data_IF_459526303909
#
_entry.id   IF_459526303909
#
_cell.length_a   1.000
_cell.length_b   1.000
_cell.length_c   1.000
_cell.angle_alpha   90.00
_cell.angle_beta   90.00
_cell.angle_gamma   90.00
#
_symmetry.space_group_name_H-M   'P 1'
#
loop_
_entity.id
_entity.type
_entity.pdbx_description
1 polymer ?
#
# COMPACT_ATOMS: atom_id res chain seq x y z
N UNK A 1 -26.35 -41.77 -34.03
CA UNK A 1 -25.84 -40.48 -33.95
C UNK A 1 -26.76 -39.40 -33.54
N UNK A 2 -27.58 -40.03 -32.94
CA UNK A 2 -28.74 -38.38 -32.07
C UNK A 2 -28.92 -38.18 -30.99
N UNK A 3 -28.02 -39.18 -30.17
CA UNK A 3 -29.24 -39.20 -28.32
C UNK A 3 -27.79 -38.47 -27.41
N UNK A 4 -27.09 -37.88 -28.46
CA UNK A 4 -25.98 -37.45 -27.17
C UNK A 4 -25.83 -35.67 -27.17
N UNK A 5 -26.56 -35.10 -28.20
CA UNK A 5 -26.59 -33.74 -28.18
C UNK A 5 -27.80 -33.09 -27.40
N UNK A 6 -28.47 -33.65 -27.14
CA UNK A 6 -30.22 -33.13 -26.09
C UNK A 6 -29.26 -33.41 -25.09
N UNK A 7 -28.77 -34.38 -24.29
CA UNK A 7 -28.28 -33.96 -22.96
C UNK A 7 -27.67 -32.87 -22.26
N UNK A 8 -26.53 -32.55 -23.59
CA UNK A 8 -25.54 -31.84 -23.72
C UNK A 8 -26.22 -30.49 -23.42
N UNK A 9 -27.19 -30.15 -24.45
CA UNK A 9 -28.28 -28.68 -24.76
C UNK A 9 -29.17 -28.50 -23.18
N UNK A 10 -29.27 -29.80 -22.68
CA UNK A 10 -30.48 -29.45 -21.52
C UNK A 10 -29.63 -29.19 -20.43
N UNK A 11 -28.52 -29.52 -19.92
CA UNK A 11 -27.49 -29.51 -18.67
C UNK A 11 -26.91 -28.13 -19.08
N UNK A 12 -26.57 -27.60 -20.10
CA UNK A 12 -26.11 -26.02 -20.51
C UNK A 12 -27.62 -25.14 -20.04
N UNK A 13 -28.70 -25.39 -20.76
CA UNK A 13 -29.47 -24.51 -20.42
C UNK A 13 -29.80 -24.26 -18.56
N UNK A 14 -30.05 -25.54 -17.90
CA UNK A 14 -29.99 -25.26 -16.39
C UNK A 14 -29.20 -25.12 -15.75
N UNK A 15 -28.07 -24.88 -16.10
CA UNK A 15 -26.66 -24.14 -15.64
C UNK A 15 -26.78 -22.28 -16.18
N UNK A 16 -27.38 -22.20 -16.99
CA UNK A 16 -27.78 -20.66 -17.63
C UNK A 16 -28.99 -20.27 -16.77
N UNK A 17 -29.61 -20.78 -16.34
CA UNK A 17 -31.25 -20.59 -15.77
C UNK A 17 -30.88 -20.35 -14.20
N UNK A 18 -30.17 -20.96 -13.71
CA UNK A 18 -29.66 -20.93 -12.00
C UNK A 18 -28.36 -19.47 -12.12
N UNK A 19 -27.94 -19.65 -13.12
CA UNK A 19 -26.67 -18.44 -12.87
C UNK A 19 -27.68 -16.67 -12.95
N UNK A 20 -28.78 -16.78 -14.15
CA UNK A 20 -30.00 -15.86 -13.71
C UNK A 20 -30.57 -15.57 -12.24
N UNK A 21 -30.96 -16.57 -12.14
CA UNK A 21 -31.99 -16.91 -10.79
C UNK A 21 -30.89 -16.31 -9.63
N UNK A 22 -29.52 -16.30 -9.39
CA UNK A 22 -28.84 -16.02 -8.18
C UNK A 22 -28.62 -14.72 -8.30
N UNK A 23 -28.48 -13.96 -9.80
CA UNK A 23 -27.94 -12.35 -10.32
C UNK A 23 -29.84 -11.84 -10.16
N UNK A 24 -30.37 -12.35 -10.12
CA UNK A 24 -31.90 -11.96 -9.60
C UNK A 24 -31.95 -11.77 -8.39
N UNK A 25 -31.27 -12.59 -7.19
CA UNK A 25 -31.46 -12.82 -5.91
C UNK A 25 -30.66 -12.09 -5.38
N UNK A 26 -29.54 -11.64 -5.88
CA UNK A 26 -28.19 -10.43 -6.11
C UNK A 26 -28.83 -8.76 -5.84
N UNK A 27 -29.48 -9.01 -7.14
CA UNK A 27 -30.72 -7.46 -7.28
C UNK A 27 -31.40 -7.52 -6.67
N UNK A 28 -32.20 -8.43 -6.20
CA UNK A 28 -33.39 -8.18 -4.81
C UNK A 28 -32.61 -7.29 -3.85
N UNK A 29 -31.77 -8.24 -3.00
CA UNK A 29 -31.05 -7.28 -1.87
C UNK A 29 -30.41 -6.46 -2.04
N UNK A 30 -29.76 -5.78 -3.07
CA UNK A 30 -29.40 -4.34 -3.28
C UNK A 30 -30.30 -3.35 -2.96
N UNK A 31 -31.89 -3.70 -3.37
CA UNK A 31 -33.07 -2.58 -3.38
C UNK A 31 -33.43 -2.19 -2.00
N UNK A 32 -33.67 -3.48 -1.48
CA UNK A 32 -34.29 -3.19 0.27
C UNK A 32 -32.88 -1.95 1.06
N UNK A 33 -31.95 -2.11 0.67
CA UNK A 33 -31.04 -1.36 1.88
C UNK A 33 -31.09 0.17 1.52
N UNK A 34 -31.69 0.85 0.14
CA UNK A 34 -31.77 2.33 -0.32
C UNK A 34 -32.84 2.84 0.74
N UNK A 35 -34.04 2.43 1.62
CA UNK A 35 -34.71 3.16 2.14
C UNK A 35 -34.91 3.63 3.34
N UNK A 36 -33.44 3.45 4.51
CA UNK A 36 -33.36 3.96 5.14
C UNK A 36 -33.21 5.63 5.74
N UNK A 37 -33.94 6.43 5.58
CA UNK A 37 -33.84 7.65 5.68
C UNK A 37 -33.20 7.70 7.67
N UNK A 38 -31.96 8.44 7.88
CA UNK A 38 -31.64 8.73 9.01
C UNK A 38 -31.26 10.29 9.02
N UNK A 39 -31.77 11.14 10.10
CA UNK A 39 -31.49 12.22 10.17
C UNK A 39 -30.40 12.38 11.26
N UNK A 40 -29.48 13.58 11.24
CA UNK A 40 -27.79 13.66 11.74
C UNK A 40 -28.81 14.98 12.70
N UNK A 41 -28.31 14.65 13.94
CA UNK A 41 -28.57 15.85 14.79
C UNK A 41 -27.05 16.71 14.66
N UNK A 42 -27.53 18.47 14.94
CA UNK A 42 -26.54 19.68 14.67
C UNK A 42 -25.50 19.57 15.95
N UNK A 43 -24.23 19.90 15.26
CA UNK A 43 -22.96 20.34 16.18
C UNK A 43 -23.01 21.28 17.00
N UNK A 44 -22.32 21.11 18.42
CA UNK A 44 -21.58 21.88 19.24
C UNK A 44 -20.33 22.26 19.06
N UNK A 45 -19.68 23.47 18.99
CA UNK A 45 -18.12 24.11 18.44
C UNK A 45 -17.83 24.21 19.92
N UNK A 46 -16.59 23.83 20.20
CA UNK A 46 -15.63 24.75 21.12
C UNK A 46 -14.46 24.86 20.55
N UNK A 47 -14.32 26.25 20.34
CA UNK A 47 -13.15 26.92 20.74
C UNK A 47 -11.79 26.42 21.29
N UNK A 48 -10.98 26.82 21.07
CA UNK A 48 -9.70 26.41 21.48
C UNK A 48 -8.31 27.24 21.25
N UNK A 49 -8.12 28.37 21.76
CA UNK A 49 -6.86 28.98 21.59
C UNK A 49 -5.55 28.35 21.65
N UNK A 50 -4.39 28.71 20.92
CA UNK A 50 -3.17 28.16 21.10
C UNK A 50 -1.99 29.04 21.97
N UNK A 51 -1.19 29.07 22.56
CA UNK A 51 -0.29 29.96 23.24
C UNK A 51 1.12 30.21 22.41
N UNK A 52 1.41 31.24 21.83
CA UNK A 52 2.39 31.53 21.35
C UNK A 52 3.74 31.93 22.23
N UNK A 53 4.89 31.30 21.51
CA UNK A 53 6.50 31.96 22.30
C UNK A 53 7.64 30.87 21.46
N UNK A 54 8.36 31.31 20.97
CA UNK A 54 10.07 30.64 20.74
C UNK A 54 10.80 30.51 21.89
N UNK A 55 12.13 30.12 21.31
CA UNK A 55 13.26 29.51 20.96
C UNK A 55 14.14 27.98 21.10
N UNK A 56 14.98 27.88 20.41
CA UNK A 56 16.53 28.93 20.47
C UNK A 56 16.90 28.12 19.50
N UNK A 57 18.29 28.71 19.02
CA UNK A 57 19.36 28.62 17.53
C UNK A 57 20.66 28.13 18.22
N UNK A 58 20.76 26.52 17.52
CA UNK A 58 21.95 25.86 18.27
C UNK A 58 23.26 26.59 17.64
N UNK A 59 24.65 26.61 18.22
CA UNK A 59 25.93 27.49 17.84
C UNK A 59 26.98 26.21 17.94
N UNK A 60 27.70 25.91 17.06
CA UNK A 60 28.86 24.70 16.84
C UNK A 60 30.00 24.62 17.80
N UNK A 61 30.89 23.82 18.26
CA UNK A 61 31.71 23.70 18.97
C UNK A 61 32.74 24.75 19.10
N UNK A 62 32.95 25.57 17.43
CA UNK A 62 33.98 26.55 17.35
C UNK A 62 33.35 28.23 17.45
N UNK A 63 31.84 28.04 18.07
CA UNK A 63 31.69 29.54 18.14
C UNK A 63 31.09 30.21 17.03
N UNK A 64 31.08 29.48 15.87
CA UNK A 64 30.55 30.01 14.24
C UNK A 64 29.48 29.86 14.11
N UNK A 65 28.09 30.57 13.40
CA UNK A 65 26.98 30.00 13.19
C UNK A 65 27.30 28.83 12.20
N UNK A 66 26.54 27.97 12.17
CA UNK A 66 26.37 27.15 11.60
C UNK A 66 25.40 27.40 10.16
N UNK A 67 26.45 27.45 9.52
CA UNK A 67 25.24 27.95 7.65
C UNK A 67 25.20 26.82 7.25
N UNK A 68 23.62 26.26 7.29
CA UNK A 68 23.73 25.35 6.41
C UNK A 68 22.58 25.26 5.59
N UNK A 69 23.95 24.57 4.34
CA UNK A 69 24.24 24.43 3.30
C UNK A 69 22.70 23.50 2.55
N UNK A 70 21.43 24.70 2.48
CA UNK A 70 20.22 24.24 2.55
C UNK A 70 20.03 23.09 1.24
N UNK A 71 21.25 23.14 0.32
CA UNK A 71 20.47 22.54 -1.27
C UNK A 71 21.23 21.23 -1.25
N UNK A 72 21.72 20.33 -0.80
CA UNK A 72 21.91 18.74 -1.03
C UNK A 72 21.78 17.89 -0.33
N UNK A 73 21.24 17.88 1.00
CA UNK A 73 21.30 17.27 2.66
C UNK A 73 19.95 16.25 2.58
N UNK A 74 18.59 16.76 1.78
CA UNK A 74 17.08 16.48 1.88
C UNK A 74 16.85 14.65 1.50
N UNK A 75 17.54 14.29 0.63
CA UNK A 75 17.26 13.17 0.28
C UNK A 75 18.05 11.43 1.50
N UNK A 76 18.32 11.90 2.19
CA UNK A 76 19.03 10.65 3.33
C UNK A 76 18.72 10.60 4.44
N UNK A 77 17.74 11.79 5.02
CA UNK A 77 17.36 11.86 6.18
C UNK A 77 16.00 11.72 6.75
N UNK A 78 15.09 10.98 5.75
CA UNK A 78 14.02 10.62 5.80
C UNK A 78 13.49 8.62 6.73
N UNK A 79 14.91 8.56 7.73
CA UNK A 79 14.45 7.60 8.50
C UNK A 79 14.78 7.66 9.67
N UNK A 80 15.88 8.59 10.21
CA UNK A 80 16.11 8.77 11.49
C UNK A 80 16.01 9.62 12.84
N UNK A 81 15.83 10.80 12.38
CA UNK A 81 15.31 12.11 13.40
C UNK A 81 13.70 12.68 13.07
N UNK A 82 13.11 12.57 14.15
CA UNK A 82 11.42 12.71 14.35
C UNK A 82 11.41 14.43 13.97
N UNK A 83 11.94 15.12 13.09
CA UNK A 83 10.87 16.40 12.15
C UNK A 83 9.64 16.00 11.61
N UNK A 84 8.31 16.65 11.83
CA UNK A 84 7.19 16.21 11.73
C UNK A 84 6.98 16.42 9.67
N UNK A 85 7.38 15.33 9.08
CA UNK A 85 7.34 14.94 7.81
C UNK A 85 6.44 14.03 7.15
N UNK A 86 4.76 13.97 7.60
CA UNK A 86 3.86 13.31 7.04
C UNK A 86 2.86 14.54 6.15
N UNK A 87 4.47 15.21 5.29
CA UNK A 87 2.79 16.17 4.39
C UNK A 87 1.77 15.29 3.39
N UNK A 88 0.83 15.82 3.84
CA UNK A 88 -0.33 15.07 2.93
C UNK A 88 -0.50 15.88 2.00
N UNK A 89 -0.17 17.15 1.56
CA UNK A 89 -0.21 17.99 0.67
C UNK A 89 0.98 18.30 0.00
N UNK A 90 0.41 18.30 -1.61
CA UNK A 90 1.58 18.97 -2.34
C UNK A 90 2.16 19.88 -2.18
N UNK A 91 3.75 19.70 -2.12
CA UNK A 91 4.51 21.52 -2.98
C UNK A 91 4.07 21.56 -3.69
N UNK A 92 4.59 22.74 -4.36
CA UNK A 92 4.96 23.09 -5.71
C UNK A 92 5.31 22.33 -6.54
N UNK A 93 6.67 21.87 -6.41
CA UNK A 93 7.58 21.13 -7.49
C UNK A 93 6.67 19.25 -7.47
N UNK A 94 6.20 19.32 -6.26
CA UNK A 94 4.99 18.27 -6.40
C UNK A 94 3.81 17.83 -7.08
N UNK A 95 3.34 18.98 -6.62
CA UNK A 95 2.49 19.53 -8.25
C UNK A 95 2.67 19.62 -10.04
N UNK A 96 3.78 20.36 -9.95
CA UNK A 96 4.56 20.08 -11.36
C UNK A 96 4.54 18.64 -11.41
N UNK A 97 5.13 17.99 -10.86
CA UNK A 97 5.04 16.77 -10.94
C UNK A 97 3.98 15.67 -11.26
N UNK A 98 3.11 16.14 -11.08
CA UNK A 98 1.59 15.46 -11.02
C UNK A 98 1.20 16.07 -12.47
N UNK A 99 1.09 17.62 -12.70
CA UNK A 99 1.22 17.91 -14.32
C UNK A 99 1.96 17.40 -14.89
N UNK A 100 3.40 17.05 -15.18
CA UNK A 100 3.80 16.36 -16.11
C UNK A 100 3.54 14.98 -16.12
N UNK A 101 3.15 14.25 -15.14
CA UNK A 101 2.28 12.91 -15.87
C UNK A 101 1.15 12.99 -16.40
N UNK A 102 0.20 13.75 -15.78
CA UNK A 102 -1.17 14.16 -16.63
C UNK A 102 -0.53 14.41 -18.13
N UNK A 103 0.50 14.97 -18.53
CA UNK A 103 0.93 15.60 -19.87
C UNK A 103 1.41 14.53 -20.43
N UNK A 104 2.13 13.18 -19.86
CA UNK A 104 2.35 12.54 -20.36
C UNK A 104 1.72 11.34 -21.66
N UNK A 105 1.87 10.53 -22.68
CA UNK A 105 1.25 9.49 -23.18
C UNK A 105 0.58 8.76 -22.55
N UNK A 106 -0.53 7.73 -22.90
CA UNK A 106 -0.94 6.80 -21.92
C UNK A 106 -0.05 5.54 -21.70
N UNK A 107 0.99 5.30 -22.96
CA UNK A 107 1.90 4.09 -22.44
C UNK A 107 3.40 4.90 -22.29
N UNK A 108 3.97 5.82 -22.17
CA UNK A 108 4.70 6.41 -21.69
C UNK A 108 4.90 5.72 -20.23
N UNK A 109 5.74 5.12 -20.42
CA UNK A 109 6.57 4.65 -18.36
C UNK A 109 7.23 5.64 -17.38
N UNK A 110 6.73 6.23 -16.67
CA UNK A 110 7.08 7.45 -16.11
C UNK A 110 8.00 7.05 -14.70
N UNK A 111 7.85 5.77 -14.02
CA UNK A 111 8.28 5.24 -12.78
C UNK A 111 8.79 4.19 -13.04
N UNK A 112 9.95 3.81 -12.69
CA UNK A 112 10.60 1.99 -13.03
C UNK A 112 11.34 2.14 -11.25
N UNK A 113 10.52 1.27 -10.30
CA UNK A 113 11.60 0.89 -9.21
C UNK A 113 11.09 -0.72 -8.95
N UNK A 114 12.45 -0.89 -8.66
CA UNK A 114 13.04 -2.45 -8.88
C UNK A 114 12.15 -3.17 -9.91
N UNK A 115 11.42 -4.12 -9.71
CA UNK A 115 10.60 -4.77 -11.05
C UNK A 115 9.31 -4.12 -11.32
N UNK A 116 8.74 -3.02 -10.94
CA UNK A 116 7.77 -2.52 -10.79
C UNK A 116 7.93 -1.55 -11.83
N UNK A 117 6.54 -1.21 -13.11
CA UNK A 117 6.84 -0.47 -13.89
C UNK A 117 5.51 0.33 -14.28
N UNK A 118 5.63 1.29 -13.43
CA UNK A 118 4.28 2.47 -14.02
C UNK A 118 4.51 3.23 -15.20
N UNK A 119 3.04 2.83 -16.02
CA UNK A 119 3.32 4.36 -17.16
C UNK A 119 1.85 4.93 -16.52
N UNK A 120 2.17 6.33 -17.52
CA UNK A 120 0.86 7.21 -17.35
C UNK A 120 -0.75 7.02 -16.95
N UNK A 121 -0.93 5.83 -18.10
CA UNK A 121 -2.23 4.53 -17.96
C UNK A 121 -2.52 4.43 -16.10
N UNK A 122 -1.13 3.50 -15.89
CA UNK A 122 -1.34 3.05 -14.62
C UNK A 122 -1.90 4.58 -13.31
N UNK A 123 -0.82 5.40 -13.22
CA UNK A 123 -1.04 6.75 -12.48
C UNK A 123 -2.73 7.73 -12.65
N UNK A 124 -2.84 7.74 -13.42
CA UNK A 124 -4.44 8.54 -13.93
C UNK A 124 -5.49 8.69 -12.62
N UNK A 125 -5.26 7.12 -11.49
CA UNK A 125 -6.20 7.63 -10.50
C UNK A 125 -5.52 8.19 -9.51
N UNK A 126 -4.15 8.68 -9.56
CA UNK A 126 -3.61 9.45 -8.55
C UNK A 126 -3.52 10.71 -9.13
N UNK A 127 -3.31 11.19 -10.09
CA UNK A 127 -3.47 12.51 -10.76
C UNK A 127 -4.69 13.25 -11.13
N UNK A 128 -5.54 12.49 -11.96
CA UNK A 128 -6.84 13.03 -12.88
C UNK A 128 -7.43 13.55 -11.49
N UNK A 129 -8.11 14.70 -12.10
CA UNK A 129 -9.55 15.07 -11.02
C UNK A 129 -10.56 14.01 -11.71
N UNK A 130 -11.57 13.30 -10.47
CA UNK A 130 -12.42 12.94 -10.68
C UNK A 130 -13.40 13.45 -9.34
N UNK A 131 -14.78 12.93 -10.03
CA UNK A 131 -15.97 13.04 -8.85
C UNK A 131 -15.65 12.45 -7.84
N UNK A 132 -16.04 12.68 -6.75
CA UNK A 132 -15.76 12.28 -5.41
C UNK A 132 -15.88 10.70 -4.84
N UNK A 133 -16.65 10.29 -5.63
CA UNK A 133 -16.80 8.43 -5.71
C UNK A 133 -16.82 7.94 -6.80
N UNK A 134 -15.73 8.52 -8.15
CA UNK A 134 -15.68 7.69 -8.79
C UNK A 134 -14.55 6.52 -8.64
N UNK A 135 -15.02 5.48 -9.55
CA UNK A 135 -14.45 4.18 -9.47
C UNK A 135 -13.43 3.94 -9.94
N UNK A 136 -12.71 4.77 -11.44
CA UNK A 136 -11.45 4.81 -11.47
C UNK A 136 -10.18 5.53 -10.80
N UNK A 137 -11.04 6.35 -9.64
CA UNK A 137 -9.55 6.62 -8.37
C UNK A 137 -9.06 5.14 -7.33
N UNK A 138 -9.86 4.16 -8.07
CA UNK A 138 -9.14 2.84 -7.10
C UNK A 138 -7.76 2.78 -7.74
N UNK A 139 -7.04 2.56 -6.43
CA UNK A 139 -5.68 2.49 -6.88
C UNK A 139 -5.05 1.14 -7.07
N UNK A 140 -4.11 0.31 -7.70
CA UNK A 140 -4.01 -1.07 -8.31
C UNK A 140 -3.22 -2.06 -7.70
N UNK A 141 -2.83 -3.16 -7.49
CA UNK A 141 -1.86 -3.83 -6.97
C UNK A 141 -0.81 -3.21 -7.22
N UNK A 142 -0.41 -2.58 -8.56
CA UNK A 142 0.66 -2.19 -9.22
C UNK A 142 1.27 -0.94 -8.13
N UNK A 143 0.37 -0.33 -7.81
CA UNK A 143 0.51 0.87 -7.37
C UNK A 143 1.16 0.94 -5.18
N UNK A 144 0.47 0.28 -5.18
CA UNK A 144 0.85 -0.62 -3.44
C UNK A 144 2.32 -1.05 -3.84
N UNK A 145 2.12 -2.05 -4.72
CA UNK A 145 3.93 -2.75 -4.50
C UNK A 145 4.76 -1.69 -4.89
N UNK A 146 4.44 -0.58 -5.66
CA UNK A 146 5.43 0.47 -5.90
C UNK A 146 5.78 1.42 -4.91
N UNK A 147 4.77 1.42 -4.11
CA UNK A 147 4.84 1.97 -2.75
C UNK A 147 5.64 0.89 -1.93
N UNK A 148 5.14 -0.14 -1.36
CA UNK A 148 5.97 -1.06 -0.71
C UNK A 148 7.44 -0.98 -1.16
N UNK A 149 7.55 -1.44 -2.33
CA UNK A 149 8.99 -1.45 -3.07
C UNK A 149 10.12 0.39 -2.71
N UNK A 150 9.34 1.09 -3.19
CA UNK A 150 9.74 2.63 -2.44
C UNK A 150 10.35 2.50 -0.77
N UNK A 151 9.26 2.70 -0.57
CA UNK A 151 9.28 2.60 1.12
C UNK A 151 10.26 1.85 2.08
N UNK A 152 10.34 0.89 1.49
CA UNK A 152 11.44 -0.31 2.06
C UNK A 152 10.17 -1.58 2.86
N UNK A 153 11.05 -2.87 2.44
CA UNK A 153 10.31 -4.23 3.38
C UNK A 153 10.65 -4.49 4.38
N UNK A 154 11.80 -3.84 4.78
CA UNK A 154 11.94 -3.83 6.48
C UNK A 154 12.29 -2.62 7.07
N UNK A 155 11.74 -2.51 8.69
CA UNK A 155 11.50 -1.29 9.25
C UNK A 155 11.85 -1.89 10.44
N UNK A 156 12.12 -1.05 11.38
CA UNK A 156 11.78 -0.98 13.03
C UNK A 156 10.90 -0.13 13.56
N UNK A 157 9.88 -1.06 14.42
CA UNK A 157 9.21 -0.56 14.88
C UNK A 157 9.07 -0.23 16.95
N UNK A 158 9.05 0.54 16.89
CA UNK A 158 9.49 0.72 18.24
C UNK A 158 7.74 0.65 18.93
N UNK A 159 8.00 -0.35 19.81
CA UNK A 159 6.65 -0.50 21.05
C UNK A 159 7.09 -0.88 22.32
N UNK A 160 6.50 0.45 23.36
CA UNK A 160 7.01 0.75 24.54
C UNK A 160 8.25 0.85 24.40
N UNK A 161 9.61 -0.15 25.30
CA UNK A 161 10.95 -0.36 25.10
C UNK A 161 11.73 -0.89 24.44
N UNK A 162 10.86 -1.79 23.48
CA UNK A 162 11.34 -2.97 22.75
C UNK A 162 11.35 -1.90 21.41
N UNK A 163 12.26 -2.71 20.76
CA UNK A 163 12.02 -2.22 19.27
C UNK A 163 11.93 -4.03 18.86
N UNK A 164 10.69 -3.76 17.59
CA UNK A 164 10.70 -4.83 16.29
C UNK A 164 10.96 -4.83 15.65
N UNK A 165 11.20 -6.09 14.43
CA UNK A 165 11.61 -6.04 13.36
C UNK A 165 10.62 -6.15 12.11
N UNK A 166 9.84 -5.03 11.35
CA UNK A 166 8.98 -5.13 10.76
C UNK A 166 9.05 -5.39 9.89
N UNK A 167 8.28 -6.84 8.39
CA UNK A 167 8.42 -6.91 7.43
C UNK A 167 7.27 -6.36 6.28
N UNK A 168 7.38 -5.96 5.23
CA UNK A 168 5.95 -5.05 4.62
C UNK A 168 6.12 -6.40 4.12
N UNK A 169 5.44 -7.18 3.39
CA UNK A 169 4.53 -7.78 2.45
C UNK A 169 4.25 -7.06 1.03
N UNK A 170 4.41 -7.20 -0.22
CA UNK A 170 4.01 -7.29 -1.51
C UNK A 170 2.69 -7.80 -1.93
N UNK A 171 1.71 -6.94 -2.70
CA UNK A 171 0.00 -7.10 -2.51
C UNK A 171 0.28 -8.81 -3.84
N UNK A 172 1.33 -8.70 -4.49
CA UNK A 172 1.71 -9.65 -5.04
C UNK A 172 2.18 -11.06 -4.97
N UNK A 173 2.53 -10.95 -4.00
CA UNK A 173 2.92 -12.36 -2.91
C UNK A 173 1.76 -12.68 -1.65
N UNK A 174 0.99 -11.36 -1.25
CA UNK A 174 -0.17 -12.02 -0.56
C UNK A 174 -1.23 -12.56 -1.71
N UNK A 175 -1.06 -12.03 -2.72
CA UNK A 175 -2.50 -12.92 -3.08
C UNK A 175 -1.46 -14.20 -3.74
N UNK A 176 -0.48 -14.48 -3.92
CA UNK A 176 -0.23 -15.41 -4.35
C UNK A 176 -0.61 -16.66 -3.10
N UNK A 177 -0.41 -15.98 -1.73
CA UNK A 177 -0.41 -17.02 -0.94
C UNK A 177 -1.77 -17.67 -0.42
N UNK A 178 -2.80 -16.38 -0.55
CA UNK A 178 -4.57 -16.72 -0.53
C UNK A 178 -4.58 -17.59 -1.61
N UNK A 179 -4.29 -17.65 -2.96
CA UNK A 179 -4.13 -18.90 -4.00
C UNK A 179 -4.08 -20.23 -3.10
N UNK A 180 -2.56 -20.01 -2.62
CA UNK A 180 -1.91 -21.30 -2.01
C UNK A 180 -2.49 -21.57 -0.85
N UNK A 181 -3.31 -21.13 0.30
CA UNK A 181 -4.41 -21.39 0.98
C UNK A 181 -5.69 -22.15 0.27
N UNK A 182 -6.33 -21.41 -1.04
CA UNK A 182 -7.31 -21.82 -1.43
C UNK A 182 -7.53 -23.33 -2.05
N UNK A 183 -6.42 -23.08 -2.87
CA UNK A 183 -6.27 -24.94 -3.36
C UNK A 183 -5.80 -25.41 -2.90
N UNK A 184 -6.15 -26.08 -1.55
CA UNK A 184 -5.45 -27.13 -0.90
C UNK A 184 -5.31 -28.12 -1.46
N UNK A 185 -4.04 -29.24 -1.49
CA UNK A 185 -4.20 -30.47 -2.02
C UNK A 185 -4.47 -30.72 -3.69
N UNK A 186 -4.02 -29.27 -4.29
CA UNK A 186 -4.10 -29.12 -5.41
C UNK A 186 -2.53 -28.51 -6.40
N UNK A 187 -1.86 -29.50 -6.89
CA UNK A 187 -0.58 -29.03 -7.35
C UNK A 187 -0.97 -27.78 -7.95
N UNK A 188 -0.48 -27.01 -7.68
CA UNK A 188 -0.01 -25.05 -8.19
C UNK A 188 1.16 -25.70 -9.24
N UNK A 189 0.39 -25.93 -10.60
CA UNK A 189 0.96 -25.63 -11.99
C UNK A 189 1.91 -24.76 -12.00
N UNK A 190 2.80 -24.21 -12.14
CA UNK A 190 3.70 -23.10 -12.52
C UNK A 190 4.02 -22.20 -11.23
N UNK A 191 3.41 -22.06 -10.10
CA UNK A 191 4.55 -21.56 -9.02
C UNK A 191 5.65 -21.58 -8.59
N UNK A 192 6.96 -20.56 -8.76
CA UNK A 192 7.93 -21.75 -8.46
C UNK A 192 8.13 -21.51 -6.57
N UNK A 193 8.48 -22.39 -6.59
CA UNK A 193 8.38 -22.88 -4.94
C UNK A 193 9.30 -22.32 -4.19
N UNK A 194 10.27 -21.96 -4.99
CA UNK A 194 11.18 -20.82 -4.31
C UNK A 194 10.84 -19.25 -3.71
N UNK A 195 9.71 -18.81 -4.73
CA UNK A 195 8.84 -18.00 -4.01
C UNK A 195 7.96 -17.80 -2.81
N UNK A 196 7.48 -19.32 -2.23
CA UNK A 196 6.75 -19.40 -1.62
C UNK A 196 7.96 -19.77 -0.32
N UNK A 197 8.88 -20.36 -0.68
CA UNK A 197 9.81 -20.52 0.51
C UNK A 197 10.81 -18.91 1.04
N UNK A 198 10.77 -17.78 0.18
CA UNK A 198 11.20 -16.47 0.33
C UNK A 198 10.47 -16.14 0.78
N UNK A 199 9.51 -16.14 0.42
CA UNK A 199 7.76 -15.71 1.98
C UNK A 199 8.31 -16.02 2.93
N UNK A 200 7.78 -17.20 3.62
CA UNK A 200 8.53 -18.23 4.33
C UNK A 200 9.68 -17.69 5.12
N UNK A 201 10.74 -17.90 4.63
CA UNK A 201 11.74 -17.17 5.50
C UNK A 201 11.66 -15.61 5.59
N UNK A 202 11.08 -14.68 5.05
CA UNK A 202 11.15 -13.36 5.50
C UNK A 202 10.16 -13.53 6.31
N UNK A 203 9.01 -14.31 6.56
CA UNK A 203 8.23 -14.35 7.73
C UNK A 203 8.59 -14.94 9.10
N UNK A 204 9.94 -16.04 9.28
CA UNK A 204 10.20 -16.45 10.58
C UNK A 204 11.21 -15.42 10.85
N UNK A 205 12.08 -14.82 9.83
CA UNK A 205 12.77 -13.93 10.74
C UNK A 205 12.35 -12.06 10.64
N UNK A 206 10.88 -12.16 11.00
CA UNK A 206 10.87 -10.90 11.48
C UNK A 206 9.11 -11.26 12.54
N UNK A 207 9.21 -9.72 13.63
CA UNK A 207 8.45 -9.85 14.28
C UNK A 207 6.99 -9.87 14.03
N UNK A 208 6.77 -9.00 12.77
CA UNK A 208 5.85 -8.12 12.44
C UNK A 208 5.28 -8.54 11.10
N UNK A 209 4.61 -8.99 10.47
CA UNK A 209 4.37 -8.55 8.81
C UNK A 209 3.65 -8.62 8.61
N UNK A 210 3.37 -6.81 7.19
CA UNK A 210 2.43 -6.24 7.06
C UNK A 210 1.64 -6.88 5.71
N UNK A 211 0.62 -7.39 5.60
CA UNK A 211 0.18 -7.72 4.53
C UNK A 211 -1.18 -7.26 3.94
N UNK A 212 -1.06 -6.26 2.79
CA UNK A 212 -2.06 -5.62 1.86
C UNK A 212 -2.51 -6.55 1.22
N UNK A 213 -4.04 -6.76 1.83
CA UNK A 213 -5.00 -7.67 1.22
C UNK A 213 -6.06 -6.61 0.41
N UNK A 214 -6.00 -7.30 -0.65
CA UNK A 214 -7.22 -6.90 -2.08
C UNK A 214 -8.24 -8.08 -1.65
N UNK A 215 -9.42 -8.06 -1.73
CA UNK A 215 -10.64 -8.72 -1.30
C UNK A 215 -11.26 -8.74 -2.49
N UNK A 216 -12.32 -9.72 -3.41
CA UNK A 216 -12.81 -9.75 -4.49
C UNK A 216 -13.63 -8.82 -4.85
N UNK A 217 -14.23 -7.70 -3.75
CA UNK A 217 -14.69 -6.93 -4.22
C UNK A 217 -14.12 -5.07 -4.25
N UNK A 218 -12.58 -5.70 -4.73
CA UNK A 218 -11.52 -4.74 -4.92
C UNK A 218 -11.77 -3.66 -3.75
N UNK A 219 -12.02 -3.99 -2.16
CA UNK A 219 -11.39 -3.49 -1.40
C UNK A 219 -10.00 -3.67 -0.62
N UNK A 220 -9.57 -2.68 0.06
CA UNK A 220 -7.87 -2.90 0.41
C UNK A 220 -8.37 -2.78 2.04
N UNK A 221 -7.15 -3.80 2.92
CA UNK A 221 -7.20 -3.25 4.11
C UNK A 221 -5.92 -4.40 4.60
N UNK A 222 -5.30 -3.97 5.78
CA UNK A 222 -4.02 -4.37 6.60
C UNK A 222 -4.39 -5.63 7.03
N UNK A 223 -3.52 -6.35 6.96
CA UNK A 223 -3.53 -7.97 8.27
C UNK A 223 -1.76 -7.16 8.29
N UNK A 224 -1.85 -7.44 10.05
CA UNK A 224 -0.53 -7.45 10.19
C UNK A 224 -0.41 -8.57 11.32
N UNK A 225 0.29 -9.65 11.04
CA UNK A 225 0.61 -10.79 11.90
C UNK A 225 1.80 -10.38 13.05
N UNK A 226 1.44 -10.35 14.12
CA UNK A 226 2.38 -10.14 15.52
C UNK A 226 2.76 -11.51 16.20
N UNK A 227 3.19 -12.20 15.57
CA UNK A 227 4.35 -13.46 16.15
C UNK A 227 4.78 -13.26 17.38
N UNK A 228 5.01 -11.94 18.17
CA UNK A 228 5.40 -12.12 19.69
C UNK A 228 4.22 -11.92 20.62
N UNK A 229 2.80 -12.01 19.98
CA UNK A 229 1.71 -11.97 20.94
C UNK A 229 1.09 -13.46 20.08
N UNK A 230 1.50 -13.32 19.02
CA UNK A 230 0.27 -15.00 18.45
C UNK A 230 -0.61 -14.40 18.13
N UNK A 231 -1.23 -13.38 17.26
CA UNK A 231 -2.35 -12.34 17.20
C UNK A 231 -2.13 -12.33 15.28
N UNK A 232 -3.40 -11.66 14.94
CA UNK A 232 -3.22 -11.25 13.82
C UNK A 232 -4.01 -9.76 13.74
N UNK A 233 -3.77 -8.75 14.03
CA UNK A 233 -4.21 -7.19 13.81
C UNK A 233 -4.83 -6.73 12.38
N UNK A 234 -6.13 -6.98 12.56
CA UNK A 234 -7.03 -6.57 10.98
C UNK A 234 -7.29 -4.65 11.05
N UNK A 235 -6.20 -3.76 10.45
CA UNK A 235 -6.15 -2.51 10.06
C UNK A 235 -7.48 -2.22 8.92
N UNK A 236 -8.66 -1.83 9.14
CA UNK A 236 -9.30 -1.31 8.35
C UNK A 236 -10.04 0.09 8.24
N UNK A 237 -9.99 0.86 7.34
CA UNK A 237 -10.90 1.88 6.94
C UNK A 237 -12.39 1.58 7.17
N UNK A 238 -12.84 0.99 6.93
CA UNK A 238 -14.52 0.47 7.05
C UNK A 238 -14.38 -0.46 8.35
N UNK A 239 -15.63 -0.43 8.55
CA UNK A 239 -16.40 -1.43 9.79
C UNK A 239 -16.52 -2.78 9.54
N UNK A 240 -15.43 -3.32 9.51
CA UNK A 240 -15.08 -5.43 8.85
C UNK A 240 -15.27 -5.44 10.21
N UNK A 241 -16.10 -6.92 10.11
CA UNK A 241 -16.43 -8.10 10.75
C UNK A 241 -15.57 -9.24 10.62
N UNK A 242 -15.49 -10.24 11.32
CA UNK A 242 -14.71 -11.54 10.99
C UNK A 242 -15.31 -12.37 9.75
N UNK A 243 -16.52 -11.91 9.88
CA UNK A 243 -17.20 -12.75 8.12
C UNK A 243 -16.82 -12.07 6.90
N UNK A 244 -16.40 -10.89 7.33
CA UNK A 244 -15.95 -10.41 6.07
C UNK A 244 -13.74 -10.81 5.49
N UNK A 245 -13.75 -11.96 6.60
CA UNK A 245 -12.26 -11.87 6.37
C UNK A 245 -12.00 -12.99 5.91
N UNK A 246 -12.78 -13.32 4.94
CA UNK A 246 -12.76 -14.86 3.74
C UNK A 246 -11.46 -14.83 2.97
N UNK A 247 -10.68 -13.97 2.53
CA UNK A 247 -9.20 -13.75 2.01
C UNK A 247 -8.13 -13.67 3.20
N UNK A 248 -8.37 -13.30 4.41
CA UNK A 248 -7.64 -13.62 5.44
C UNK A 248 -7.41 -14.72 5.64
N UNK A 249 -8.36 -15.63 5.85
CA UNK A 249 -8.63 -17.23 6.11
C UNK A 249 -8.06 -18.22 5.59
N UNK A 250 -8.16 -17.70 3.80
CA UNK A 250 -7.09 -18.52 2.97
C UNK A 250 -5.77 -17.99 2.99
N UNK A 251 -5.16 -16.76 3.57
CA UNK A 251 -4.28 -16.19 3.29
C UNK A 251 -3.30 -17.28 4.91
N UNK A 252 -3.66 -17.05 5.86
CA UNK A 252 -3.05 -17.79 6.95
C UNK A 252 -3.11 -19.48 6.61
N UNK A 253 -3.93 -19.96 6.12
CA UNK A 253 -3.58 -21.22 5.36
C UNK A 253 -2.65 -21.55 4.08
N UNK A 254 -2.34 -20.21 3.33
CA UNK A 254 -1.42 -20.31 2.34
C UNK A 254 0.30 -20.05 3.45
N UNK A 255 0.01 -18.85 4.36
CA UNK A 255 1.38 -18.38 4.79
C UNK A 255 1.50 -20.04 6.16
N UNK A 256 1.03 -20.17 6.28
CA UNK A 256 1.19 -22.07 7.25
C UNK A 256 1.78 -23.06 5.77
N UNK A 257 1.18 -23.37 5.21
CA UNK A 257 2.21 -24.02 4.44
C UNK A 257 3.70 -23.58 4.10
N UNK A 258 3.29 -22.24 3.59
CA UNK A 258 4.93 -21.47 3.06
C UNK A 258 5.78 -21.79 4.20
N UNK A 259 5.27 -21.43 5.51
CA UNK A 259 6.38 -21.46 6.65
C UNK A 259 6.58 -22.95 7.19
N UNK A 260 5.96 -23.97 6.67
CA UNK A 260 6.57 -25.72 6.61
C UNK A 260 7.25 -25.90 6.00
N UNK A 261 7.06 -25.65 4.73
CA UNK A 261 8.34 -25.92 3.78
C UNK A 261 10.00 -25.42 3.68
N UNK A 262 9.63 -24.17 4.89
CA UNK A 262 10.91 -23.37 4.96
C UNK A 262 11.46 -24.30 6.49
N UNK A 263 10.90 -24.64 7.31
CA UNK A 263 11.03 -25.72 8.35
C UNK A 263 11.68 -26.73 7.61
N UNK A 264 10.74 -27.78 7.21
CA UNK A 264 10.77 -28.65 6.98
C UNK A 264 11.98 -29.17 6.41
N UNK A 265 12.38 -27.98 5.25
CA UNK A 265 13.75 -28.35 4.23
C UNK A 265 14.82 -27.67 5.19
N UNK A 266 14.60 -26.94 6.24
CA UNK A 266 15.79 -26.49 7.49
C UNK A 266 16.36 -25.33 6.68
N UNK A 267 15.68 -24.79 5.59
CA UNK A 267 16.19 -23.58 5.09
C UNK A 267 16.60 -22.22 6.06
N UNK A 268 16.07 -22.32 7.14
CA UNK A 268 16.48 -21.24 8.48
C UNK A 268 16.79 -22.35 9.89
N UNK A 269 17.70 -22.17 10.47
CA UNK A 269 18.22 -22.83 11.57
C UNK A 269 17.81 -21.96 12.84
N UNK A 270 17.73 -20.54 12.87
CA UNK A 270 17.36 -19.99 14.01
C UNK A 270 16.02 -19.23 13.68
N UNK A 271 14.92 -19.77 13.33
CA UNK A 271 13.34 -18.52 13.39
C UNK A 271 13.28 -17.83 14.43
N UNK A 272 13.06 -16.69 14.32
CA UNK A 272 12.64 -15.91 15.35
C UNK A 272 10.79 -16.61 15.96
N UNK A 273 10.34 -16.97 15.52
CA UNK A 273 8.84 -17.82 15.65
C UNK A 273 8.77 -18.85 16.62
N UNK A 274 8.05 -18.90 17.67
CA UNK A 274 7.60 -19.96 18.33
C UNK A 274 6.87 -20.56 18.42
N UNK A 275 5.67 -19.98 17.20
CA UNK A 275 4.49 -20.96 17.16
C UNK A 275 4.57 -20.72 15.54
N UNK A 276 3.83 -21.39 14.87
CA UNK A 276 3.82 -21.90 13.35
C UNK A 276 2.64 -22.04 13.21
N UNK A 277 1.60 -22.26 13.88
CA UNK A 277 0.09 -22.17 13.44
C UNK A 277 -0.64 -21.31 13.74
N UNK A 278 -0.06 -20.36 12.70
CA UNK A 278 -0.59 -19.03 12.44
C UNK A 278 -2.21 -19.06 12.05
N UNK A 279 -2.81 -20.53 11.68
CA UNK A 279 -4.49 -20.09 11.73
C UNK A 279 -4.87 -19.92 12.97
N UNK A 280 -4.46 -20.49 13.92
CA UNK A 280 -4.77 -20.64 15.59
C UNK A 280 -4.36 -19.15 16.19
N UNK A 281 -3.95 -18.17 15.51
CA UNK A 281 -3.74 -16.73 16.14
C UNK A 281 -5.26 -15.83 16.49
N UNK A 282 -5.32 -15.44 17.36
CA UNK A 282 -6.35 -14.25 17.82
C UNK A 282 -6.65 -13.60 16.64
N UNK A 283 -7.39 -13.16 15.87
CA UNK A 283 -7.87 -11.92 14.97
C UNK A 283 -8.23 -11.01 16.11
N UNK A 284 -7.84 -9.89 16.09
CA UNK A 284 -8.11 -8.47 16.43
C UNK A 284 -8.17 -7.70 15.48
N UNK A 285 -9.47 -6.87 14.89
CA UNK A 285 -10.26 -6.48 14.30
C UNK A 285 -9.97 -4.84 14.83
N UNK A 286 -9.29 -3.38 14.57
CA UNK A 286 -9.13 -2.24 15.23
C UNK A 286 -10.13 -1.57 14.99
N UNK A 287 -10.84 -1.23 15.84
CA UNK A 287 -12.45 -0.61 15.57
C UNK A 287 -12.13 1.19 15.37
N UNK A 288 -10.72 1.47 16.47
CA UNK A 288 -10.76 2.78 16.25
C UNK A 288 -9.51 3.38 15.61
N UNK A 289 -9.76 3.23 14.05
CA UNK A 289 -9.12 3.74 13.30
C UNK A 289 -9.77 4.46 12.68
N UNK A 290 -9.27 6.00 11.77
CA UNK A 290 -9.66 6.28 10.74
C UNK A 290 -10.39 5.74 9.83
N UNK A 291 -12.06 6.44 9.30
CA UNK A 291 -12.61 5.69 8.51
C UNK A 291 -12.74 6.60 7.17
N UNK A 292 -13.04 5.33 6.27
CA UNK A 292 -13.06 6.35 5.08
C UNK A 292 -14.36 6.98 4.65
N UNK A 293 -14.60 7.63 4.12
CA UNK A 293 -15.93 8.47 3.77
C UNK A 293 -16.33 8.43 2.44
N UNK A 294 -15.14 8.03 1.57
CA UNK A 294 -15.65 7.36 -0.19
C UNK A 294 -15.51 6.09 -0.24
N UNK A 295 -15.52 5.88 -1.34
CA UNK A 295 -16.07 4.33 -2.31
C UNK A 295 -14.19 3.14 -2.50
N UNK A 296 -13.59 4.97 -2.54
CA UNK A 296 -12.23 4.77 -3.76
C UNK A 296 -11.04 4.47 -3.10
N UNK A 297 -11.07 5.11 -1.68
CA UNK A 297 -9.41 5.85 -1.21
C UNK A 297 -9.03 4.24 -0.33
N UNK A 298 -9.76 3.14 0.22
CA UNK A 298 -9.12 2.16 1.04
C UNK A 298 -7.63 2.00 1.15
N UNK A 299 -7.53 1.39 -0.76
CA UNK A 299 -5.59 1.47 -0.91
C UNK A 299 -4.96 2.53 -0.44
N UNK A 300 -5.56 4.04 -0.26
CA UNK A 300 -4.40 5.05 0.21
C UNK A 300 -4.57 4.76 1.55
N UNK A 301 -5.61 4.67 2.50
CA UNK A 301 -5.61 3.96 3.51
C UNK A 301 -4.86 3.09 4.09
N UNK A 302 -4.93 1.95 3.69
CA UNK A 302 -4.02 0.84 3.68
C UNK A 302 -2.64 1.29 3.95
N UNK A 303 -2.09 2.10 2.78
CA UNK A 303 -0.60 2.40 2.17
C UNK A 303 -0.87 3.12 3.86
N UNK A 304 -1.21 4.18 4.44
CA UNK A 304 -1.46 4.82 5.43
C UNK A 304 -1.31 4.12 6.85
N UNK A 305 -2.00 3.09 6.82
CA UNK A 305 -1.54 2.17 7.93
C UNK A 305 -0.55 1.46 8.35
N UNK A 306 0.32 0.67 6.52
CA UNK A 306 1.60 0.42 6.76
C UNK A 306 2.69 1.57 7.16
N UNK A 307 2.14 3.02 7.19
CA UNK A 307 3.62 3.99 7.35
C UNK A 307 3.47 3.87 8.78
N UNK A 308 2.08 4.19 9.58
CA UNK A 308 1.88 5.04 10.37
C UNK A 308 1.56 3.82 11.85
N UNK A 309 1.61 2.50 11.47
CA UNK A 309 0.93 1.55 12.72
C UNK A 309 2.29 0.93 12.96
N UNK A 310 2.02 1.26 14.69
CA UNK A 310 3.42 1.23 15.70
C UNK A 310 2.71 -0.66 16.49
N UNK A 311 2.36 -1.15 15.95
CA UNK A 311 1.73 -2.46 16.90
C UNK A 311 0.84 -2.43 17.79
N UNK A 312 0.60 -1.25 17.97
CA UNK A 312 -0.40 -0.75 18.53
C UNK A 312 -1.71 0.04 18.47
N UNK A 313 -0.97 1.02 17.59
CA UNK A 313 -1.83 2.65 17.59
C UNK A 313 -1.26 2.36 15.87
N UNK A 314 -1.68 3.98 15.49
CA UNK A 314 -1.57 4.59 14.77
C UNK A 314 -0.39 5.84 15.33
N UNK A 315 0.97 6.23 14.78
CA UNK A 315 1.73 7.19 15.33
C UNK A 315 1.00 8.39 15.09
N UNK A 316 0.43 8.81 14.14
CA UNK A 316 -0.26 9.92 14.34
C UNK A 316 -1.88 9.68 13.84
N UNK A 317 -2.43 10.53 13.97
CA UNK A 317 -4.81 10.49 13.24
C UNK A 317 -4.24 11.21 11.60
N UNK A 318 -4.80 10.90 10.95
CA UNK A 318 -5.28 11.40 10.24
C UNK A 318 -6.71 11.38 9.52
N UNK A 319 -7.17 12.23 8.50
CA UNK A 319 -8.59 12.49 8.31
C UNK A 319 -8.81 12.01 6.81
N UNK A 320 -10.10 11.91 5.97
CA UNK A 320 -10.26 11.61 4.58
C UNK A 320 -9.54 12.81 4.04
N UNK A 321 -9.71 14.07 4.37
CA UNK A 321 -9.32 15.43 3.79
C UNK A 321 -7.65 15.26 3.48
N UNK A 322 -6.84 14.89 3.90
CA UNK A 322 -5.44 13.94 4.43
C UNK A 322 -5.29 13.47 3.07
N UNK A 323 -6.36 11.99 3.30
CA UNK A 323 -6.09 10.69 2.23
C UNK A 323 -6.46 11.57 1.03
N UNK A 324 -7.72 12.43 0.41
CA UNK A 324 -7.83 13.29 -0.71
C UNK A 324 -6.49 13.74 -1.12
N UNK A 325 -6.07 14.91 -0.08
CA UNK A 325 -4.68 15.28 -1.06
C UNK A 325 -3.43 14.37 -0.97
N UNK A 326 -3.33 13.55 -0.29
CA UNK A 326 -2.38 12.40 -0.18
C UNK A 326 -2.21 11.80 -1.24
N UNK A 327 -3.37 11.47 -2.03
CA UNK A 327 -3.35 10.66 -3.90
C UNK A 327 -2.84 11.13 -4.79
N UNK A 328 -2.80 12.69 -4.70
CA UNK A 328 -1.80 13.43 -5.56
C UNK A 328 -0.42 13.17 -5.05
N UNK A 329 0.05 13.27 -3.87
CA UNK A 329 1.54 13.63 -3.55
C UNK A 329 2.15 12.08 -3.30
N UNK A 330 1.07 10.87 -3.55
CA UNK A 330 1.58 9.48 -3.96
C UNK A 330 2.51 9.06 -5.29
N UNK A 331 1.87 10.19 -5.79
CA UNK A 331 2.28 9.93 -7.43
C UNK A 331 3.68 10.83 -7.25
N UNK A 332 4.04 11.95 -6.79
CA UNK A 332 4.95 12.61 -6.66
C UNK A 332 6.19 11.88 -6.09
N UNK A 333 5.81 11.27 -4.58
CA UNK A 333 6.55 10.33 -3.78
C UNK A 333 6.92 9.05 -4.48
N UNK A 334 6.36 8.38 -5.24
CA UNK A 334 6.94 7.45 -5.91
C UNK A 334 7.76 7.70 -7.14
N UNK A 335 7.18 9.20 -8.22
CA UNK A 335 8.11 9.62 -9.12
C UNK A 335 9.05 10.01 -8.57
N UNK A 336 9.41 10.39 -7.57
CA UNK A 336 10.76 10.89 -6.70
C UNK A 336 11.41 9.80 -5.78
N UNK A 337 11.28 9.05 -6.14
CA UNK A 337 11.26 7.04 -5.10
C UNK A 337 13.05 7.52 -5.72
N UNK A 338 14.09 7.59 -4.87
CA UNK A 338 15.42 7.38 -4.97
C UNK A 338 15.80 6.13 -5.88
N UNK A 339 14.69 4.90 -6.00
CA UNK A 339 15.12 3.45 -6.41
C UNK A 339 14.37 3.79 -7.71
N UNK A 340 13.55 4.77 -8.11
CA UNK A 340 13.45 5.28 -10.02
C UNK A 340 14.09 5.39 -10.87
N UNK A 341 14.43 4.22 -11.41
CA UNK A 341 15.62 4.51 -12.34
C UNK A 341 15.54 5.70 -13.48
N UNK A 342 14.18 6.28 -13.80
CA UNK A 342 13.90 6.92 -14.89
C UNK A 342 14.18 8.57 -14.00
N UNK A 343 14.37 8.64 -12.77
CA UNK A 343 14.96 9.61 -12.10
C UNK A 343 15.84 10.39 -13.01
N UNK A 344 17.21 9.86 -13.25
CA UNK A 344 18.09 10.44 -13.71
C UNK A 344 18.25 10.83 -14.97
N UNK A 345 17.59 10.34 -15.91
CA UNK A 345 17.07 11.11 -17.72
C UNK A 345 16.77 12.08 -17.57
N UNK A 346 16.48 12.74 -16.43
CA UNK A 346 15.97 14.07 -16.89
C UNK A 346 16.80 15.54 -15.88
N UNK A 347 17.46 14.81 -14.97
CA UNK A 347 18.66 16.01 -14.72
C UNK A 347 19.23 16.51 -15.76
N UNK A 348 20.09 15.68 -16.59
CA UNK A 348 21.27 15.37 -17.90
C UNK A 348 20.57 16.55 -18.38
N UNK A 349 19.29 16.84 -18.66
CA UNK A 349 18.54 17.82 -20.14
C UNK A 349 18.34 18.91 -19.77
N UNK A 350 18.49 19.34 -18.13
CA UNK A 350 18.70 20.61 -17.75
C UNK A 350 20.53 21.49 -17.82
N UNK A 351 21.54 20.98 -18.19
CA UNK A 351 23.10 21.54 -17.57
C UNK A 351 23.87 21.60 -19.06
N UNK A 352 22.70 21.48 -20.51
CA UNK A 352 23.12 21.40 -21.96
C UNK A 352 22.93 22.96 -21.96
N UNK A 353 23.00 23.82 -22.18
CA UNK A 353 23.17 25.44 -22.79
C UNK A 353 23.84 26.42 -22.22
N UNK A 354 25.12 26.24 -22.33
CA UNK A 354 25.93 27.33 -21.76
C UNK A 354 27.49 27.20 -21.96
N UNK A 355 27.60 28.00 -22.81
CA UNK A 355 29.28 28.38 -23.43
C UNK A 355 29.68 27.16 -24.72
N UNK A 356 29.57 27.77 -25.53
CA UNK A 356 31.19 27.76 -26.33
C UNK A 356 30.81 28.76 -27.61
N UNK A 357 31.34 29.84 -28.08
CA UNK A 357 32.72 30.10 -27.59
C UNK A 357 33.29 30.91 -28.98
N UNK A 358 33.46 32.51 -28.89
CA UNK A 358 33.59 32.91 -30.13
C UNK A 358 34.76 32.94 -30.82
N UNK A 359 34.70 32.40 -32.12
CA UNK A 359 36.34 32.64 -32.74
C UNK A 359 36.80 33.70 -33.27
N UNK A 360 37.41 34.77 -32.50
CA UNK A 360 38.74 35.71 -33.47
C UNK A 360 39.78 35.25 -33.93
N UNK A 361 39.70 35.50 -35.27
CA UNK A 361 40.99 34.88 -36.38
C UNK A 361 41.04 36.34 -36.65
N UNK A 362 41.98 36.83 -36.96
CA UNK A 362 42.87 38.04 -37.61
C UNK A 362 44.23 37.12 -37.81
N UNK A 363 44.99 37.83 -39.13
CA UNK A 363 46.02 37.16 -39.73
C UNK A 363 46.13 36.19 -40.55
N UNK A 364 45.87 36.09 -41.81
CA UNK A 364 46.62 36.89 -43.15
C UNK A 364 45.84 37.32 -44.21
#
# INVERSE_FOLDING_TARGET
MAHDNTEFQENMNDRMTNVEHIQQLQLQQVTDITHGEQHFPRKRYIEVEYPSTIGKRVRGVNGRAVVSNKKFDCYKRCLVDGNDDFDFVCTTDETRIALRILCAKPTETIIHIDDVVLTKADLVCLVQTYPYDNYEKNISTKIIKAFVKHFGQSRSIKRHKHMYHAYLETPSVVSMLIKYGYYDGVELGNTDENMYKSAGVSYVNNDMIFLPIRTSIDHWYVAVLDCTRKEVCVLDSMDTTEDDLKELKFLMKGIRKCVRLVLDDKIVENPLWDDYNVQAWKIRIRYNLPNKKDRTSSGLYSIKFMELWTGDSLSKQFYQEDIDSYRRKLAAILYMSPSNKLRNNICSTSNGNGTDGGTRAADV
#
